data_IF_863966883667
#
_entry.id   IF_863966883667
#
_cell.length_a   1.000
_cell.length_b   1.000
_cell.length_c   1.000
_cell.angle_alpha   90.00
_cell.angle_beta   90.00
_cell.angle_gamma   90.00
#
_symmetry.space_group_name_H-M   'P 1'
#
loop_
_entity.id
_entity.type
_entity.pdbx_description
1 polymer ?
#
# COMPACT_ATOMS: atom_id res chain seq x y z
N UNK A 1 -18.57 -5.00 -0.01
CA UNK A 1 -17.39 -4.66 -0.52
C UNK A 1 -17.27 -5.96 -1.59
N UNK A 2 -15.90 -6.70 -0.71
CA UNK A 2 -14.98 -7.42 -1.56
C UNK A 2 -15.78 -8.36 -1.81
N UNK A 3 -16.88 -8.97 -0.63
CA UNK A 3 -17.69 -10.31 -0.81
C UNK A 3 -18.36 -10.36 -1.96
N UNK A 4 -18.87 -9.09 -2.12
CA UNK A 4 -19.95 -8.80 -3.26
C UNK A 4 -19.21 -8.82 -3.94
N UNK A 5 -18.28 -8.16 -4.36
CA UNK A 5 -17.46 -8.65 -6.16
C UNK A 5 -16.62 -9.46 -6.40
N UNK A 6 -16.46 -10.06 -5.20
CA UNK A 6 -16.02 -11.68 -5.80
C UNK A 6 -17.02 -12.99 -5.85
N UNK A 7 -18.49 -12.47 -5.38
CA UNK A 7 -19.58 -13.32 -5.86
C UNK A 7 -20.26 -12.91 -7.49
N UNK A 8 -20.31 -11.73 -7.77
CA UNK A 8 -20.38 -10.71 -9.22
C UNK A 8 -19.32 -10.95 -10.03
N UNK A 9 -17.96 -11.06 -10.03
CA UNK A 9 -17.39 -10.88 -11.05
C UNK A 9 -16.91 -12.41 -10.96
N UNK A 10 -16.79 -12.81 -12.44
CA UNK A 10 -16.33 -14.17 -12.30
C UNK A 10 -14.76 -14.60 -12.21
N UNK A 11 -13.95 -13.62 -13.16
CA UNK A 11 -12.48 -13.49 -13.07
C UNK A 11 -12.36 -12.67 -11.72
N UNK A 12 -11.76 -13.87 -10.70
CA UNK A 12 -11.23 -13.48 -9.67
C UNK A 12 -10.53 -12.51 -9.53
N UNK A 13 -9.40 -12.93 -10.37
CA UNK A 13 -7.85 -12.15 -9.96
C UNK A 13 -8.59 -10.33 -10.20
N UNK A 14 -9.40 -9.83 -11.27
CA UNK A 14 -9.53 -8.82 -10.64
C UNK A 14 -10.15 -7.77 -9.77
N UNK A 15 -10.33 -8.96 -8.57
CA UNK A 15 -10.96 -8.76 -6.71
C UNK A 15 -9.75 -9.33 -6.47
N UNK A 16 -9.16 -10.08 -6.51
CA UNK A 16 -7.88 -11.21 -5.42
C UNK A 16 -6.47 -9.72 -5.39
N UNK A 17 -5.92 -9.44 -6.81
CA UNK A 17 -4.85 -8.80 -6.49
C UNK A 17 -5.19 -7.54 -5.66
N UNK A 18 -6.06 -6.69 -5.39
CA UNK A 18 -6.69 -5.64 -4.75
C UNK A 18 -6.63 -6.15 -3.27
N UNK A 19 -7.50 -7.04 -2.83
CA UNK A 19 -7.96 -8.19 -1.55
C UNK A 19 -6.44 -8.51 -0.97
N UNK A 20 -5.65 -9.18 -1.73
CA UNK A 20 -4.18 -9.84 -1.35
C UNK A 20 -3.75 -8.28 -0.54
N UNK A 21 -4.13 -7.05 -0.26
CA UNK A 21 -3.66 -6.32 1.18
C UNK A 21 -4.06 -6.50 2.07
N UNK A 22 -5.41 -7.32 2.20
CA UNK A 22 -5.74 -7.32 3.67
C UNK A 22 -5.73 -8.79 4.20
N UNK A 23 -4.73 -9.89 3.26
CA UNK A 23 -3.81 -10.47 3.41
C UNK A 23 -3.04 -10.17 4.31
N UNK A 24 -2.05 -9.12 3.59
CA UNK A 24 -1.12 -8.68 4.31
C UNK A 24 -1.72 -7.99 5.50
N UNK A 25 -2.33 -6.92 5.63
CA UNK A 25 -2.86 -6.22 6.96
C UNK A 25 -2.77 -7.71 7.77
N UNK A 26 -3.95 -8.74 7.78
CA UNK A 26 -4.24 -9.90 8.71
C UNK A 26 -3.04 -10.16 9.14
N UNK A 27 -1.98 -10.88 8.23
CA UNK A 27 -0.93 -11.56 8.27
C UNK A 27 -0.02 -10.58 9.50
N UNK A 28 0.35 -9.67 9.43
CA UNK A 28 0.89 -8.80 10.11
C UNK A 28 0.13 -8.41 11.38
N UNK A 29 -1.10 -8.09 11.14
CA UNK A 29 -1.84 -8.18 13.09
C UNK A 29 -1.64 -9.56 13.62
N UNK A 30 -2.19 -10.63 12.92
CA UNK A 30 -1.71 -12.01 13.55
C UNK A 30 -0.60 -12.33 14.14
N UNK A 31 0.67 -12.01 13.35
CA UNK A 31 1.77 -12.15 13.72
C UNK A 31 2.34 -11.58 14.87
N UNK A 32 2.19 -10.13 15.25
CA UNK A 32 2.56 -9.58 15.90
C UNK A 32 0.92 -9.26 17.42
N UNK A 33 0.28 -10.12 17.23
CA UNK A 33 -0.81 -10.39 18.44
C UNK A 33 0.06 -11.91 19.02
N UNK A 34 0.47 -12.86 18.39
CA UNK A 34 1.30 -13.96 18.69
C UNK A 34 2.62 -13.72 19.61
N UNK A 35 3.39 -12.62 18.76
CA UNK A 35 4.40 -11.95 19.36
C UNK A 35 4.54 -11.25 20.68
N UNK A 36 3.14 -10.52 20.81
CA UNK A 36 2.66 -9.81 21.79
C UNK A 36 1.97 -10.35 22.65
N UNK A 37 1.30 -11.83 22.91
CA UNK A 37 0.33 -12.07 23.07
C UNK A 37 -1.28 -11.43 23.30
N UNK A 38 -1.26 -10.86 21.97
CA UNK A 38 -2.32 -9.89 22.32
C UNK A 38 -3.69 -10.62 21.34
N UNK A 39 -5.05 -9.93 21.74
CA UNK A 39 -6.25 -10.65 20.57
C UNK A 39 -6.20 -9.22 19.76
N UNK A 40 -5.70 -10.40 18.28
CA UNK A 40 -6.28 -9.12 17.29
C UNK A 40 -6.83 -9.50 16.47
N UNK A 41 -8.13 -10.25 16.89
CA UNK A 41 -9.27 -10.03 16.33
C UNK A 41 -10.18 -9.36 15.82
N UNK A 42 -10.57 -8.39 16.64
CA UNK A 42 -11.22 -6.83 16.09
C UNK A 42 -10.36 -6.15 14.87
N UNK A 43 -8.75 -6.25 15.00
CA UNK A 43 -8.71 -5.77 13.52
C UNK A 43 -8.50 -6.65 12.58
N UNK A 44 -8.81 -7.88 12.16
CA UNK A 44 -9.25 -8.64 11.13
C UNK A 44 -9.68 -7.83 9.92
N UNK A 45 -9.79 -8.16 9.01
CA UNK A 45 -10.70 -7.43 7.66
C UNK A 45 -10.34 -8.93 6.64
N UNK A 46 -11.99 -9.53 6.48
CA UNK A 46 -12.03 -10.35 5.38
C UNK A 46 -12.40 -9.94 4.14
N UNK A 47 -11.47 -9.48 4.08
CA UNK A 47 -11.30 -8.85 2.35
C UNK A 47 -10.24 -9.26 1.44
N UNK A 48 -9.56 -10.15 2.34
CA UNK A 48 -8.29 -11.15 1.32
C UNK A 48 -8.86 -11.85 0.36
N UNK A 49 -7.35 -12.54 0.05
CA UNK A 49 -7.85 -13.89 -1.02
C UNK A 49 -7.92 -15.17 0.06
N UNK A 50 -7.62 -15.25 1.08
CA UNK A 50 -7.17 -16.40 2.50
C UNK A 50 -8.76 -15.96 3.21
N UNK A 51 -9.26 -16.93 3.35
CA UNK A 51 -9.63 -17.24 4.51
C UNK A 51 -9.25 -17.05 6.28
N UNK A 52 -10.22 -15.90 6.35
CA UNK A 52 -9.77 -15.48 8.13
C UNK A 52 -9.30 -16.33 9.21
N UNK A 53 -10.26 -18.10 9.02
CA UNK A 53 -9.58 -18.74 10.21
C UNK A 53 -8.95 -19.73 9.46
N UNK A 54 -8.98 -20.23 8.64
CA UNK A 54 -7.34 -20.56 7.98
C UNK A 54 -6.11 -19.80 8.00
N UNK A 55 -6.33 -18.20 8.10
CA UNK A 55 -5.06 -17.93 8.23
C UNK A 55 -4.67 -17.38 9.36
N UNK A 56 -5.65 -18.09 10.45
CA UNK A 56 -5.63 -17.71 11.88
C UNK A 56 -4.77 -19.06 12.47
N UNK A 57 -5.17 -19.85 11.77
CA UNK A 57 -4.91 -21.44 12.26
C UNK A 57 -3.19 -21.45 11.60
N UNK A 58 -3.18 -21.17 10.28
CA UNK A 58 -1.73 -21.10 9.97
C UNK A 58 -0.47 -19.76 10.49
N UNK A 59 -1.28 -19.11 11.17
CA UNK A 59 -0.30 -18.49 12.24
C UNK A 59 0.42 -18.80 13.38
N UNK A 60 -1.37 -19.69 14.21
CA UNK A 60 -0.60 -19.99 15.23
C UNK A 60 -0.13 -20.80 15.28
N UNK A 61 -0.36 -21.96 14.02
CA UNK A 61 0.14 -23.34 14.23
C UNK A 61 1.81 -23.31 13.75
N UNK A 62 2.31 -22.30 13.20
CA UNK A 62 3.29 -21.90 12.33
C UNK A 62 3.31 -22.86 11.04
N UNK A 63 2.30 -23.13 10.46
CA UNK A 63 2.25 -24.39 9.28
C UNK A 63 1.82 -23.32 8.03
N UNK A 64 2.90 -22.90 7.43
CA UNK A 64 2.54 -22.08 6.18
C UNK A 64 2.63 -22.70 4.33
N UNK A 65 2.43 -23.80 4.80
CA UNK A 65 1.94 -24.61 3.44
C UNK A 65 1.48 -24.50 2.59
N UNK A 66 0.26 -23.85 3.09
CA UNK A 66 -0.95 -23.50 1.90
C UNK A 66 -1.04 -21.47 1.79
N UNK A 67 0.00 -20.94 2.60
CA UNK A 67 0.08 -20.01 1.83
C UNK A 67 0.60 -19.83 0.42
N UNK A 68 0.08 -18.83 0.06
CA UNK A 68 0.76 -18.23 -1.46
C UNK A 68 2.32 -17.88 -1.35
N UNK A 69 2.99 -18.60 -2.40
CA UNK A 69 4.31 -18.55 -1.87
C UNK A 69 5.32 -17.51 -1.83
N UNK A 70 4.67 -15.87 -2.23
CA UNK A 70 5.53 -14.61 -2.14
C UNK A 70 4.73 -14.42 -0.34
N UNK A 71 3.86 -14.93 0.17
CA UNK A 71 3.24 -14.32 1.39
C UNK A 71 4.17 -15.51 2.42
N UNK A 72 4.02 -17.05 1.92
CA UNK A 72 5.38 -17.81 2.63
C UNK A 72 6.51 -17.34 3.21
N UNK A 73 7.07 -17.19 1.94
CA UNK A 73 8.53 -16.81 1.84
C UNK A 73 8.77 -15.25 2.51
N UNK A 74 7.74 -14.54 2.58
CA UNK A 74 8.12 -13.01 3.45
C UNK A 74 7.35 -13.29 5.01
N UNK A 75 6.52 -14.45 5.13
CA UNK A 75 6.09 -14.27 6.32
C UNK A 75 7.49 -15.50 7.57
N UNK A 76 7.93 -16.22 6.87
CA UNK A 76 9.33 -17.10 7.31
C UNK A 76 10.22 -15.83 7.81
N UNK A 77 10.65 -15.36 6.61
CA UNK A 77 11.91 -14.23 6.54
C UNK A 77 11.38 -13.07 7.77
N UNK A 78 9.93 -12.86 7.87
CA UNK A 78 9.70 -11.48 9.12
C UNK A 78 9.96 -12.90 10.60
N UNK A 79 9.79 -13.72 10.73
CA UNK A 79 9.54 -14.80 11.89
C UNK A 79 11.24 -14.75 11.96
N UNK A 80 12.08 -15.40 10.97
CA UNK A 80 13.28 -15.55 11.56
C UNK A 80 14.16 -14.39 11.68
N UNK A 81 13.63 -12.69 11.21
CA UNK A 81 14.34 -12.00 11.71
C UNK A 81 14.14 -10.96 12.67
N UNK A 82 12.60 -11.28 13.03
CA UNK A 82 12.58 -10.70 14.50
C UNK A 82 13.13 -11.40 15.57
N UNK A 83 13.36 -13.26 15.05
CA UNK A 83 13.64 -14.30 15.82
C UNK A 83 15.05 -13.53 16.41
N UNK A 84 16.06 -12.81 15.10
CA UNK A 84 17.26 -12.60 15.44
C UNK A 84 17.60 -11.08 16.26
N UNK A 85 16.61 -10.14 16.07
CA UNK A 85 16.90 -8.84 16.12
C UNK A 85 14.76 -8.42 16.27
N UNK A 86 14.64 -8.65 17.65
CA UNK A 86 13.34 -7.93 17.80
C UNK A 86 12.95 -6.89 17.62
N UNK A 87 12.31 -6.21 16.59
CA UNK A 87 12.12 -5.22 16.22
C UNK A 87 10.78 -5.23 15.02
N UNK A 88 9.36 -5.11 15.76
CA UNK A 88 8.37 -4.69 15.13
C UNK A 88 7.93 -3.99 13.93
N UNK A 89 8.81 -3.42 13.17
CA UNK A 89 8.80 -2.73 12.02
C UNK A 89 9.43 -3.48 10.83
N UNK A 90 10.25 -4.70 11.38
CA UNK A 90 10.74 -5.38 9.99
C UNK A 90 9.61 -6.11 9.74
N UNK A 91 8.79 -6.81 10.63
CA UNK A 91 7.72 -7.28 10.29
C UNK A 91 6.77 -6.34 9.16
N UNK A 92 6.36 -5.34 9.54
CA UNK A 92 5.94 -4.30 8.83
C UNK A 92 6.51 -4.53 7.63
N UNK A 93 7.74 -4.18 6.86
CA UNK A 93 8.31 -3.80 6.06
C UNK A 93 8.38 -5.25 5.29
N UNK A 94 8.68 -6.75 5.91
CA UNK A 94 8.61 -7.83 4.88
C UNK A 94 7.54 -8.05 4.57
N UNK A 95 6.54 -8.41 5.23
CA UNK A 95 4.92 -8.62 4.54
C UNK A 95 4.53 -7.52 3.87
N UNK A 96 4.69 -6.14 3.70
CA UNK A 96 4.55 -5.51 2.54
C UNK A 96 4.90 -5.54 1.64
N UNK A 97 6.29 -5.78 1.50
CA UNK A 97 7.17 -6.09 0.39
C UNK A 97 6.73 -7.13 -0.23
N UNK A 98 6.23 -8.38 0.80
CA UNK A 98 5.63 -10.12 0.21
C UNK A 98 4.25 -9.86 -0.28
N UNK A 99 3.10 -8.82 0.37
CA UNK A 99 2.04 -8.21 -0.50
C UNK A 99 1.80 -7.79 -1.57
N UNK A 100 3.13 -6.98 -1.63
CA UNK A 100 3.01 -6.18 -3.15
C UNK A 100 3.38 -7.52 -4.17
N UNK A 101 4.37 -8.33 -4.19
CA UNK A 101 5.09 -9.63 -4.67
C UNK A 101 3.42 -10.38 -5.22
N UNK A 102 2.92 -10.79 -3.84
CA UNK A 102 1.68 -11.72 -4.09
C UNK A 102 0.68 -11.06 -5.39
N UNK A 103 0.02 -9.57 -4.93
CA UNK A 103 -0.34 -9.03 -5.62
C UNK A 103 0.06 -8.61 -7.31
N UNK A 104 1.00 -8.59 -7.67
CA UNK A 104 1.63 -8.36 -8.88
C UNK A 104 1.72 -10.01 -9.40
N UNK A 105 2.09 -11.08 -8.74
CA UNK A 105 2.25 -12.45 -9.34
C UNK A 105 0.44 -12.63 -9.54
N UNK A 106 -0.97 -12.29 -9.20
CA UNK A 106 -2.04 -12.43 -9.35
C UNK A 106 -2.21 -11.86 -10.56
N UNK A 107 -1.91 -10.48 -10.64
CA UNK A 107 -1.97 -9.23 -12.02
C UNK A 107 -0.85 -10.16 -13.05
N UNK A 108 0.16 -10.73 -13.14
CA UNK A 108 0.55 -11.44 -13.86
C UNK A 108 -0.04 -12.74 -14.46
N UNK A 109 -0.96 -13.62 -13.57
CA UNK A 109 -1.55 -14.58 -13.93
C UNK A 109 -2.68 -14.59 -14.26
N UNK A 110 -2.91 -13.53 -14.34
CA UNK A 110 -4.31 -13.13 -14.84
C UNK A 110 -4.18 -12.64 -16.19
N UNK A 111 -3.15 -12.57 -16.96
CA UNK A 111 -2.64 -11.78 -18.56
C UNK A 111 -3.01 -10.83 -18.94
N UNK A 112 -3.98 -9.91 -17.68
CA UNK A 112 -4.35 -8.60 -17.98
C UNK A 112 -3.56 -7.19 -17.39
N UNK A 113 -2.48 -6.76 -18.89
CA UNK A 113 -1.27 -5.78 -18.63
C UNK A 113 -2.39 -4.44 -18.44
N UNK A 114 -3.26 -4.66 -17.82
CA UNK A 114 -3.62 -3.16 -16.73
C UNK A 114 -3.50 -3.30 -15.41
N UNK A 115 -3.81 -4.62 -14.68
CA UNK A 115 -3.65 -4.93 -13.54
C UNK A 115 -2.13 -4.87 -13.30
N UNK A 116 -1.14 -5.48 -13.80
CA UNK A 116 0.02 -5.72 -13.96
C UNK A 116 0.25 -3.68 -13.40
N UNK A 117 0.03 -3.25 -14.80
CA UNK A 117 0.45 -2.00 -14.38
C UNK A 117 0.09 -0.90 -13.28
N UNK A 118 -1.30 -1.12 -12.82
CA UNK A 118 -1.69 -0.55 -11.63
C UNK A 118 -1.31 -1.35 -10.17
N UNK A 119 -0.40 -2.36 -10.39
CA UNK A 119 0.21 -2.53 -9.27
C UNK A 119 1.69 -1.99 -9.15
N UNK A 120 2.16 -2.35 -10.48
CA UNK A 120 3.39 -1.70 -10.43
C UNK A 120 3.43 0.38 -10.37
N UNK A 121 2.54 0.66 -10.32
CA UNK A 121 2.00 2.30 -10.21
C UNK A 121 2.16 2.43 -8.73
N UNK A 122 1.10 1.15 -8.15
CA UNK A 122 0.91 1.49 -6.48
C UNK A 122 2.15 0.91 -5.93
N UNK A 123 3.17 0.09 -6.53
CA UNK A 123 4.61 0.33 -5.87
C UNK A 123 5.30 1.62 -5.86
N UNK A 124 5.45 2.25 -7.15
CA UNK A 124 6.23 3.33 -7.55
C UNK A 124 5.42 4.52 -5.88
N UNK A 125 4.09 4.81 -6.21
CA UNK A 125 4.00 5.65 -5.22
C UNK A 125 4.06 5.00 -3.86
N UNK A 126 3.78 3.83 -3.25
CA UNK A 126 4.30 3.23 -1.67
C UNK A 126 6.05 3.93 -1.69
N UNK A 127 6.72 3.15 -2.91
CA UNK A 127 8.77 3.92 -2.71
C UNK A 127 8.72 5.58 -2.67
N UNK A 128 7.62 6.03 -3.28
CA UNK A 128 8.06 6.99 -3.52
C UNK A 128 7.32 8.08 -1.81
N UNK A 129 6.41 7.74 -1.48
CA UNK A 129 6.16 7.95 0.25
C UNK A 129 6.74 7.48 1.03
N UNK A 130 7.53 6.06 0.93
CA UNK A 130 8.39 5.61 1.91
C UNK A 130 10.00 6.81 1.73
N UNK A 131 10.30 7.08 0.58
CA UNK A 131 11.55 8.01 0.61
C UNK A 131 11.65 8.86 1.62
N UNK A 132 10.38 9.53 0.82
CA UNK A 132 9.99 11.12 1.45
C UNK A 132 9.85 10.98 3.12
N UNK A 133 9.00 9.54 3.92
CA UNK A 133 9.14 9.57 4.56
C UNK A 133 10.48 9.47 5.48
N UNK A 134 11.30 8.50 5.17
CA UNK A 134 12.63 8.02 5.22
C UNK A 134 13.59 9.64 5.93
N UNK A 135 13.49 10.47 4.60
CA UNK A 135 13.90 11.75 4.68
C UNK A 135 13.57 12.06 5.92
N UNK A 136 12.49 12.51 5.51
CA UNK A 136 11.68 13.62 6.83
C UNK A 136 12.66 12.99 8.14
N UNK A 137 12.62 11.79 8.66
CA UNK A 137 13.24 11.50 9.64
C UNK A 137 14.16 10.44 9.75
N UNK A 138 15.34 11.42 9.31
CA UNK A 138 16.55 11.37 9.09
C UNK A 138 17.10 9.84 9.40
N UNK A 139 16.60 9.13 8.47
CA UNK A 139 16.88 7.56 8.32
C UNK A 139 17.60 7.42 7.00
N UNK A 140 18.49 6.43 7.15
CA UNK A 140 19.85 6.43 6.29
C UNK A 140 19.71 5.46 5.19
N UNK A 141 20.65 5.62 4.48
CA UNK A 141 20.16 4.66 3.04
C UNK A 141 19.94 3.28 3.06
N UNK A 142 20.51 2.57 4.50
CA UNK A 142 20.08 1.31 4.78
C UNK A 142 18.81 0.89 4.58
N UNK A 143 17.89 2.10 5.21
CA UNK A 143 16.33 1.79 5.68
C UNK A 143 15.65 1.88 4.46
N UNK A 144 16.27 2.26 3.56
CA UNK A 144 15.57 2.83 2.20
C UNK A 144 15.89 1.52 1.41
N UNK A 145 17.06 1.21 1.60
CA UNK A 145 17.11 0.01 1.07
C UNK A 145 16.33 -1.53 1.61
N UNK A 146 15.85 -1.67 2.63
CA UNK A 146 14.92 -2.15 3.02
C UNK A 146 13.61 -2.19 2.79
N UNK A 147 13.28 -0.85 2.89
CA UNK A 147 11.83 -0.65 2.58
C UNK A 147 11.66 -0.89 0.96
N UNK A 148 12.41 -0.46 0.04
CA UNK A 148 12.09 -0.30 -1.08
C UNK A 148 11.38 -1.66 -1.39
N UNK A 149 10.27 -1.75 -2.30
CA UNK A 149 9.44 -2.93 -2.73
C UNK A 149 10.06 -2.71 -4.54
N UNK A 150 10.70 -3.84 -5.11
CA UNK A 150 10.84 -4.62 -5.88
C UNK A 150 9.87 -4.05 -7.53
N UNK A 151 10.31 -4.76 -8.38
CA UNK A 151 9.28 -4.98 -9.95
C UNK A 151 8.14 -3.71 -9.92
N UNK A 152 8.25 -2.30 -9.51
CA UNK A 152 7.98 -0.95 -9.81
C UNK A 152 8.53 -0.64 -11.34
N UNK A 153 8.37 0.89 -11.35
CA UNK A 153 8.71 1.17 -12.52
C UNK A 153 10.10 2.10 -12.52
N UNK A 154 10.02 2.48 -11.03
CA UNK A 154 11.19 3.33 -10.27
C UNK A 154 12.32 2.63 -9.82
N UNK A 155 13.47 3.07 -10.71
CA UNK A 155 14.25 2.09 -10.38
C UNK A 155 15.05 2.37 -8.82
N UNK A 156 15.91 0.87 -8.00
CA UNK A 156 16.09 1.04 -6.87
C UNK A 156 17.32 2.66 -6.86
N UNK A 157 18.07 2.32 -7.50
CA UNK A 157 19.46 3.45 -7.76
C UNK A 157 18.43 5.01 -7.97
N UNK A 158 17.36 5.25 -8.21
CA UNK A 158 17.00 6.40 -8.06
C UNK A 158 16.76 7.17 -6.57
N UNK A 159 16.40 6.11 -5.77
CA UNK A 159 15.82 6.74 -4.39
C UNK A 159 17.30 6.41 -3.76
N UNK A 160 18.43 5.38 -3.57
CA UNK A 160 19.80 5.79 -2.92
C UNK A 160 20.02 6.73 -3.31
N UNK A 161 20.65 7.45 -4.33
CA UNK A 161 21.58 8.12 -5.26
C UNK A 161 20.70 9.36 -4.33
N UNK A 162 19.40 9.83 -4.50
CA UNK A 162 18.88 11.11 -3.81
C UNK A 162 18.94 11.04 -2.33
N UNK A 163 18.80 9.86 -1.22
CA UNK A 163 18.89 10.09 -0.25
C UNK A 163 20.06 11.14 0.34
N UNK A 164 20.95 11.65 0.14
CA UNK A 164 22.06 12.49 0.44
C UNK A 164 22.02 14.05 -0.15
N UNK A 165 20.66 13.99 -1.16
CA UNK A 165 20.45 15.55 -1.97
C UNK A 165 19.59 15.86 -1.00
N UNK A 166 19.48 17.56 -1.32
CA UNK A 166 17.83 18.19 -0.44
C UNK A 166 16.24 17.40 -0.96
N UNK A 167 15.65 17.29 -0.54
CA UNK A 167 14.41 16.85 -0.56
C UNK A 167 13.54 17.17 -2.05
N UNK A 168 13.91 18.90 -2.17
CA UNK A 168 13.05 19.84 -2.90
C UNK A 168 13.90 19.36 -4.60
N UNK A 169 15.34 18.57 -4.70
CA UNK A 169 15.76 17.98 -6.06
C UNK A 169 15.13 16.66 -5.81
N UNK A 170 14.23 15.99 -5.10
CA UNK A 170 13.96 14.81 -5.87
C UNK A 170 13.02 14.88 -6.68
N UNK A 171 11.77 15.94 -6.99
CA UNK A 171 10.94 15.79 -8.52
C UNK A 171 11.57 16.00 -9.45
N UNK A 172 12.66 16.47 -9.33
CA UNK A 172 13.43 17.01 -10.53
C UNK A 172 14.01 15.72 -11.10
N UNK A 173 14.37 14.74 -10.56
CA UNK A 173 15.05 13.20 -10.73
C UNK A 173 13.69 12.28 -11.43
N UNK A 174 12.62 12.78 -11.35
CA UNK A 174 11.56 12.07 -11.77
C UNK A 174 10.89 13.10 -13.17
N UNK A 175 11.62 13.52 -13.55
CA UNK A 175 11.24 14.51 -14.85
C UNK A 175 10.78 13.91 -15.75
N UNK A 176 11.06 12.81 -16.75
CA UNK A 176 10.37 11.97 -17.29
C UNK A 176 9.43 10.88 -17.18
N UNK A 177 9.20 10.97 -16.07
CA UNK A 177 8.30 10.02 -15.93
C UNK A 177 6.53 11.07 -14.86
N UNK A 178 5.83 10.06 -15.07
CA UNK A 178 4.41 10.53 -14.96
C UNK A 178 4.19 11.17 -13.27
N UNK A 179 4.90 10.53 -12.35
CA UNK A 179 5.45 11.05 -11.41
C UNK A 179 5.81 12.25 -10.78
N UNK A 180 6.65 13.37 -11.80
CA UNK A 180 7.27 14.56 -11.27
C UNK A 180 6.14 15.58 -10.91
N UNK A 181 5.20 15.16 -11.52
CA UNK A 181 3.90 16.74 -10.83
C UNK A 181 3.47 16.68 -9.81
N UNK A 182 2.65 15.47 -9.30
CA UNK A 182 2.51 15.24 -7.87
C UNK A 182 3.54 15.01 -6.94
N UNK A 183 4.17 14.58 -7.48
CA UNK A 183 5.73 14.72 -6.31
C UNK A 183 6.04 16.14 -5.58
N UNK A 184 5.86 16.81 -7.29
CA UNK A 184 6.55 18.02 -6.97
C UNK A 184 5.62 19.04 -5.95
N UNK A 185 4.14 18.42 -6.05
CA UNK A 185 3.04 19.70 -5.73
C UNK A 185 3.01 19.64 -4.25
N UNK A 186 3.45 17.76 -4.17
CA UNK A 186 3.39 17.59 -2.78
C UNK A 186 4.84 18.00 -1.78
N UNK A 187 5.59 18.03 -2.34
CA UNK A 187 6.98 18.25 -1.87
C UNK A 187 6.90 19.77 -1.40
N UNK A 188 6.16 20.97 -2.66
CA UNK A 188 6.02 22.25 -2.20
C UNK A 188 5.06 22.08 -0.83
N UNK A 189 3.77 21.49 -1.08
CA UNK A 189 3.13 21.66 0.00
C UNK A 189 4.06 20.96 1.68
N UNK A 190 4.22 19.85 1.35
CA UNK A 190 5.16 20.23 2.89
C UNK A 190 6.10 20.94 3.32
N UNK A 191 6.93 21.63 2.24
CA UNK A 191 7.98 22.61 2.60
C UNK A 191 7.47 23.81 3.08
N UNK A 192 5.86 24.12 2.64
CA UNK A 192 5.47 25.24 2.94
C UNK A 192 4.69 24.93 4.57
N UNK A 193 4.03 23.74 4.51
CA UNK A 193 3.30 23.58 5.64
C UNK A 193 3.92 22.90 7.05
N UNK A 194 4.98 22.14 6.56
CA UNK A 194 5.45 20.86 7.48
C UNK A 194 4.65 19.68 7.39
N UNK A 195 3.75 19.63 6.83
CA UNK A 195 2.81 18.51 7.16
C UNK A 195 3.21 17.47 5.95
N UNK A 196 4.04 16.52 6.48
CA UNK A 196 4.40 15.17 5.52
C UNK A 196 2.89 14.62 4.98
N UNK A 197 1.47 14.76 5.90
CA UNK A 197 0.64 14.33 5.14
C UNK A 197 0.05 14.88 3.71
N UNK A 198 0.67 16.03 3.55
CA UNK A 198 0.32 16.64 2.15
C UNK A 198 0.60 15.44 1.13
N UNK A 199 2.27 15.10 1.03
CA UNK A 199 2.84 13.99 0.40
C UNK A 199 2.21 12.67 0.08
N UNK A 200 1.30 12.26 1.45
CA UNK A 200 0.61 11.15 1.44
C UNK A 200 -0.35 11.24 0.49
N UNK A 201 -1.37 12.28 0.78
CA UNK A 201 -2.87 13.21 0.10
C UNK A 201 -2.31 12.74 -1.62
N UNK A 202 -1.10 13.73 -2.34
CA UNK A 202 -1.18 13.80 -3.22
C UNK A 202 -0.79 12.51 -4.34
N UNK A 203 0.23 12.11 -3.13
CA UNK A 203 0.24 10.14 -3.45
C UNK A 203 -0.92 9.37 -3.89
N UNK A 204 -1.99 9.49 -3.02
CA UNK A 204 -3.47 9.05 -2.78
C UNK A 204 -3.95 9.46 -4.01
N UNK A 205 -4.14 10.70 -4.33
CA UNK A 205 -4.90 11.29 -4.92
C UNK A 205 -4.48 11.32 -6.69
N UNK A 206 -2.88 11.21 -6.95
CA UNK A 206 -2.50 10.54 -8.16
C UNK A 206 -2.82 9.09 -8.56
N UNK A 207 -2.88 8.31 -7.63
CA UNK A 207 -4.22 6.95 -7.68
C UNK A 207 -5.05 7.27 -8.45
N UNK A 208 -5.90 8.16 -7.51
CA UNK A 208 -7.13 8.33 -8.17
C UNK A 208 -7.58 9.20 -9.42
N UNK A 209 -6.41 9.92 -9.72
CA UNK A 209 -6.64 10.28 -11.17
C UNK A 209 -6.51 9.28 -12.03
N UNK A 210 -5.37 8.58 -11.78
CA UNK A 210 -5.03 7.07 -12.57
C UNK A 210 -6.44 6.40 -13.52
N UNK A 211 -6.78 5.89 -11.75
CA UNK A 211 -8.49 5.25 -12.45
C UNK A 211 -9.51 6.07 -12.97
N UNK A 212 -9.77 7.20 -12.82
CA UNK A 212 -10.31 8.09 -13.06
C UNK A 212 -10.20 7.87 -14.76
N UNK A 213 -9.15 7.50 -15.50
CA UNK A 213 -9.12 7.48 -16.88
C UNK A 213 -10.36 5.82 -16.95
N UNK A 214 -10.39 5.48 -16.61
CA UNK A 214 -11.42 3.88 -16.68
C UNK A 214 -12.71 4.63 -16.79
N UNK A 215 -13.21 5.94 -16.27
CA UNK A 215 -14.74 6.27 -17.03
C UNK A 215 -14.80 6.22 -18.88
N UNK A 216 -13.75 6.15 -19.18
CA UNK A 216 -13.87 6.44 -21.01
C UNK A 216 -13.40 4.75 -21.79
N UNK A 217 -13.38 3.62 -20.46
CA UNK A 217 -13.20 2.35 -20.94
C UNK A 217 -14.54 1.79 -21.04
N UNK A 218 -15.12 1.16 -21.97
CA UNK A 218 -16.58 0.75 -21.94
C UNK A 218 -16.03 -0.73 -21.50
N UNK A 219 -15.28 -1.73 -21.51
CA UNK A 219 -14.62 -2.78 -21.52
C UNK A 219 -13.78 -3.05 -21.32
N UNK A 220 -13.49 -4.10 -20.32
CA UNK A 220 -12.24 -4.54 -19.42
C UNK A 220 -12.48 -4.51 -18.17
N UNK A 221 -11.26 -4.94 -17.11
CA UNK A 221 -11.26 -4.93 -15.85
C UNK A 221 -11.33 -3.66 -15.40
N UNK A 222 -10.91 -2.46 -15.99
CA UNK A 222 -10.84 -0.64 -15.82
C UNK A 222 -12.11 -0.48 -14.44
N UNK A 223 -13.10 -0.45 -15.48
CA UNK A 223 -14.38 0.04 -14.34
C UNK A 223 -14.56 -0.40 -13.19
N UNK A 224 -13.92 -1.78 -13.03
CA UNK A 224 -14.71 -2.79 -11.90
C UNK A 224 -13.09 -2.70 -10.89
N UNK A 225 -11.86 -2.66 -11.12
CA UNK A 225 -11.16 -2.02 -10.51
C UNK A 225 -10.96 -0.88 -10.24
N UNK A 226 -11.56 0.19 -10.76
CA UNK A 226 -11.78 2.14 -10.46
C UNK A 226 -12.39 1.88 -9.49
N UNK A 227 -13.58 1.26 -9.27
CA UNK A 227 -14.82 1.16 -8.89
C UNK A 227 -13.97 0.57 -7.53
N UNK A 228 -13.59 -0.44 -6.95
CA UNK A 228 -12.75 -0.62 -5.87
C UNK A 228 -12.15 -0.40 -5.08
N UNK A 229 -11.11 0.47 -5.88
CA UNK A 229 -9.91 1.51 -5.17
C UNK A 229 -11.01 2.88 -5.13
N UNK A 230 -12.07 3.57 -5.64
CA UNK A 230 -12.40 4.64 -5.13
C UNK A 230 -13.70 4.30 -4.16
N UNK A 231 -13.76 2.99 -3.91
CA UNK A 231 -14.97 2.71 -2.45
C UNK A 231 -13.89 2.54 -1.56
N UNK A 232 -12.54 2.34 -1.58
CA UNK A 232 -11.52 2.39 -0.67
C UNK A 232 -11.21 3.63 -0.10
N UNK A 233 -11.20 4.33 -0.91
CA UNK A 233 -10.70 5.97 -0.76
C UNK A 233 -11.48 6.49 0.17
N UNK A 234 -13.04 6.34 -0.26
CA UNK A 234 -14.28 7.03 0.14
C UNK A 234 -13.98 6.59 1.63
N UNK A 235 -13.80 5.36 1.62
CA UNK A 235 -13.94 4.94 3.27
C UNK A 235 -12.92 5.25 3.98
N UNK A 236 -11.60 5.46 3.49
CA UNK A 236 -10.47 6.06 3.88
C UNK A 236 -10.80 7.86 4.47
N UNK A 237 -11.71 8.25 3.41
CA UNK A 237 -11.91 10.26 3.75
C UNK A 237 -12.95 9.71 4.49
N UNK A 238 -13.93 9.33 4.59
CA UNK A 238 -15.03 8.86 5.78
C UNK A 238 -14.28 8.56 7.33
N UNK A 239 -13.35 8.06 7.51
CA UNK A 239 -12.26 7.57 8.51
C UNK A 239 -11.66 8.86 8.74
N UNK A 240 -10.96 9.41 7.98
CA UNK A 240 -10.45 10.44 8.09
C UNK A 240 -11.57 11.50 9.07
N UNK A 241 -13.00 11.94 8.31
CA UNK A 241 -13.78 12.93 8.72
C UNK A 241 -13.98 12.57 10.36
N UNK A 242 -14.52 11.29 10.45
CA UNK A 242 -14.94 10.67 11.68
C UNK A 242 -13.73 10.65 13.28
N UNK A 243 -13.06 10.09 12.57
CA UNK A 243 -11.63 10.27 13.39
C UNK A 243 -10.97 12.33 13.91
N UNK A 244 -11.44 12.71 12.90
CA UNK A 244 -11.04 13.70 13.48
C UNK A 244 -12.51 14.55 14.09
N UNK A 245 -13.22 14.51 13.72
CA UNK A 245 -14.82 14.64 14.53
C UNK A 245 -14.45 14.32 15.94
N UNK A 246 -14.37 12.96 16.46
CA UNK A 246 -14.46 12.33 17.30
C UNK A 246 -13.13 12.66 18.23
N UNK A 247 -12.00 12.94 17.78
CA UNK A 247 -10.88 13.87 18.80
C UNK A 247 -11.21 15.68 18.22
N UNK A 248 -11.74 16.19 18.27
CA UNK A 248 -12.64 17.68 18.03
C UNK A 248 -11.22 18.27 17.33
N UNK A 249 -11.16 17.75 16.02
CA UNK A 249 -9.79 18.24 15.46
C UNK A 249 -10.97 19.22 14.79
N UNK A 250 -9.48 20.55 14.84
CA UNK A 250 -10.36 21.88 13.92
C UNK A 250 -10.71 21.43 12.29
N UNK A 251 -11.82 21.95 11.98
CA UNK A 251 -12.52 21.56 10.58
C UNK A 251 -11.71 22.02 9.18
N UNK A 252 -11.00 23.14 9.28
CA UNK A 252 -10.35 23.39 8.33
C UNK A 252 -8.76 22.31 8.03
N UNK A 253 -8.35 21.87 8.98
CA UNK A 253 -7.34 20.79 9.17
C UNK A 253 -7.69 19.66 9.22
N UNK A 254 -8.71 19.23 9.11
CA UNK A 254 -9.34 17.88 8.46
C UNK A 254 -9.59 18.04 6.95
N UNK A 255 -10.38 19.61 6.03
CA UNK A 255 -10.51 19.44 4.85
C UNK A 255 -8.85 19.39 4.50
N UNK A 256 -8.33 19.62 4.80
CA UNK A 256 -6.61 19.73 4.26
C UNK A 256 -6.15 18.58 3.66
N UNK A 257 -6.62 17.75 4.77
CA UNK A 257 -6.03 16.28 4.79
C UNK A 257 -7.26 15.17 4.17
N UNK A 258 -8.43 16.00 3.43
CA UNK A 258 -9.25 15.09 2.91
C UNK A 258 -8.38 15.00 1.24
N UNK A 259 -8.64 13.20 0.70
CA UNK A 259 -8.83 12.76 -0.61
C UNK A 259 -9.59 13.26 -1.74
N UNK A 260 -9.00 13.29 -2.98
CA UNK A 260 -10.06 13.62 -3.74
C UNK A 260 -10.87 12.20 -4.13
N UNK A 261 -11.89 12.69 -4.38
CA UNK A 261 -12.60 11.38 -4.47
C UNK A 261 -12.91 10.99 -6.28
N UNK A 262 -13.44 10.01 -6.52
CA UNK A 262 -13.42 9.41 -7.97
C UNK A 262 -14.75 10.41 -8.43
N UNK A 263 -15.52 10.60 -8.17
CA UNK A 263 -16.71 11.13 -9.10
C UNK A 263 -16.01 13.03 -9.47
#
# INVERSE_FOLDING_TARGET
LYKEMKEMIPVKEVVDFLGARYDGHNIKSLIKGKLSNLDTDAMLIDAGTIPLDSLKIMIKDGNFESLPDELKVSVQKALEDYKNLPDPQSIDITIDEGTYKYMLSIAQKSDMQYLVDTVKLMIDVINIKSFLRIKRQDRGIDLMAKVYIEDGTLDKDLFISSMNEPIENFSNKLLLTDHMKWVKEGIDEYLKNDDIGSIEKFGDNYIIDYIKKAKYVSFGPQPIVAYIIARENEIKVLRIILTGKKNKVNPNIIRGRLRDVYV
#
